data_IF_113175964381
#
_entry.id   IF_113175964381
#
_cell.length_a   1.000
_cell.length_b   1.000
_cell.length_c   1.000
_cell.angle_alpha   90.00
_cell.angle_beta   90.00
_cell.angle_gamma   90.00
#
_symmetry.space_group_name_H-M   'P 1'
#
loop_
_entity.id
_entity.type
_entity.pdbx_description
1 polymer ?
#
# COMPACT_ATOMS: atom_id res chain seq x y z
N UNK A 1 0.17 23.38 -3.60
CA UNK A 1 -1.79 22.58 -3.93
C UNK A 1 -1.51 21.33 -4.16
N UNK A 2 -1.69 20.36 -3.28
CA UNK A 2 -1.65 18.71 -3.74
C UNK A 2 -3.29 18.41 -4.44
N UNK A 3 -2.97 17.87 -5.50
CA UNK A 3 -4.00 17.78 -6.65
C UNK A 3 -3.72 16.09 -6.92
N UNK A 4 -4.62 15.48 -6.35
CA UNK A 4 -5.18 14.39 -7.05
C UNK A 4 -5.95 14.20 -7.95
N UNK A 5 -5.23 13.93 -9.57
CA UNK A 5 -5.94 13.55 -10.53
C UNK A 5 -5.73 12.48 -10.79
N UNK A 6 -7.24 11.31 -10.63
CA UNK A 6 -7.69 10.64 -10.85
C UNK A 6 -7.62 10.45 -12.18
N UNK A 7 -6.22 10.53 -13.22
CA UNK A 7 -6.65 10.22 -14.73
C UNK A 7 -6.70 8.65 -14.93
N UNK A 8 -7.76 8.64 -15.86
CA UNK A 8 -8.35 7.16 -16.24
C UNK A 8 -8.47 6.31 -15.83
N UNK A 9 -9.36 5.89 -14.79
CA UNK A 9 -9.71 5.18 -13.77
C UNK A 9 -8.73 3.45 -13.15
N UNK A 10 -7.58 3.76 -14.02
CA UNK A 10 -6.26 2.67 -13.59
C UNK A 10 -5.02 3.18 -13.00
N UNK A 11 -5.08 4.50 -13.56
CA UNK A 11 -3.48 5.04 -13.48
C UNK A 11 -3.82 5.96 -12.00
N UNK A 12 -2.74 6.35 -10.95
CA UNK A 12 -2.92 7.00 -10.36
C UNK A 12 -1.58 7.76 -9.96
N UNK A 13 -1.43 9.05 -10.29
CA UNK A 13 -0.25 10.21 -10.02
C UNK A 13 -0.97 10.99 -8.75
N UNK A 14 0.15 11.03 -7.93
CA UNK A 14 0.33 12.46 -7.35
C UNK A 14 0.97 13.30 -7.83
N UNK A 15 0.13 14.60 -7.78
CA UNK A 15 0.59 15.97 -8.76
C UNK A 15 0.72 17.00 -7.48
N UNK A 16 1.98 17.28 -7.53
CA UNK A 16 2.44 18.43 -6.76
C UNK A 16 2.72 19.94 -7.46
N UNK A 17 1.41 20.53 -7.11
CA UNK A 17 1.94 21.64 -7.97
C UNK A 17 2.37 23.25 -6.91
N UNK A 18 3.50 23.50 -6.82
CA UNK A 18 3.96 25.04 -6.39
C UNK A 18 4.27 25.84 -7.34
N UNK A 19 4.39 27.23 -6.48
CA UNK A 19 4.57 28.46 -7.56
C UNK A 19 5.81 28.38 -6.87
N UNK A 20 6.73 29.36 -7.84
CA UNK A 20 8.53 29.73 -7.89
C UNK A 20 7.83 30.95 -8.11
N UNK A 21 8.28 31.42 -6.68
CA UNK A 21 8.72 33.62 -6.98
C UNK A 21 9.71 33.43 -7.52
N UNK A 22 9.61 34.07 -8.81
CA UNK A 22 10.97 34.98 -9.54
C UNK A 22 10.51 35.88 -10.32
N UNK A 23 11.40 37.02 -10.03
CA UNK A 23 11.15 38.04 -10.05
C UNK A 23 10.49 38.21 -11.80
N UNK A 24 9.48 38.81 -11.85
CA UNK A 24 8.63 39.25 -13.13
C UNK A 24 8.54 37.81 -14.30
N UNK A 25 8.80 37.08 -13.41
CA UNK A 25 7.72 35.32 -14.19
C UNK A 25 6.75 34.77 -12.92
N UNK A 26 5.57 34.95 -13.43
CA UNK A 26 5.07 33.76 -12.88
C UNK A 26 5.20 32.50 -13.77
N UNK A 27 5.57 31.44 -12.25
CA UNK A 27 6.59 30.22 -12.99
C UNK A 27 5.44 29.14 -11.80
N UNK A 28 5.21 28.28 -12.88
CA UNK A 28 4.69 27.31 -11.59
C UNK A 28 5.37 25.81 -11.80
N UNK A 29 5.91 24.94 -10.97
CA UNK A 29 6.53 23.79 -11.09
C UNK A 29 5.73 22.67 -10.73
N UNK A 30 5.34 21.77 -11.44
CA UNK A 30 4.31 20.73 -11.04
C UNK A 30 5.18 18.97 -11.11
N UNK A 31 5.19 18.55 -9.95
CA UNK A 31 5.99 17.60 -10.08
C UNK A 31 4.68 16.16 -10.01
N UNK A 32 5.14 15.03 -10.91
CA UNK A 32 4.03 14.06 -11.10
C UNK A 32 5.20 12.50 -10.48
N UNK A 33 4.58 12.18 -9.78
CA UNK A 33 4.71 11.05 -9.22
C UNK A 33 3.71 9.44 -9.93
N UNK A 34 4.15 8.72 -10.52
CA UNK A 34 2.94 7.72 -10.81
C UNK A 34 3.42 6.50 -9.77
N UNK A 35 2.06 6.21 -9.10
CA UNK A 35 2.15 5.88 -7.70
C UNK A 35 1.04 4.05 -8.68
N UNK A 36 0.64 4.36 -9.59
CA UNK A 36 0.20 3.12 -9.85
C UNK A 36 0.74 1.92 -10.01
N UNK A 37 1.62 1.90 -9.62
CA UNK A 37 2.53 0.05 -9.94
C UNK A 37 2.51 -0.09 -7.97
N UNK A 38 2.58 0.89 -7.21
CA UNK A 38 2.82 0.58 -5.84
C UNK A 38 1.00 0.15 -5.47
N UNK A 39 0.55 1.06 -5.76
CA UNK A 39 -1.26 0.96 -5.50
C UNK A 39 -1.35 -0.23 -5.63
N UNK A 40 -0.89 -1.00 -7.10
CA UNK A 40 -1.54 -2.45 -7.08
C UNK A 40 -1.14 -3.51 -6.20
N UNK A 41 0.00 -3.18 -6.14
CA UNK A 41 1.16 -4.19 -5.48
C UNK A 41 0.07 -4.18 -3.57
N UNK A 42 -0.15 -3.02 -3.30
CA UNK A 42 -0.59 -3.23 -2.24
C UNK A 42 -2.42 -3.87 -1.64
N UNK A 43 -2.51 -3.45 -3.00
CA UNK A 43 -4.06 -4.21 -3.25
C UNK A 43 -3.77 -5.57 -3.23
N UNK A 44 -3.05 -6.14 -4.03
CA UNK A 44 -2.77 -7.49 -4.28
C UNK A 44 -2.12 -7.81 -3.04
N UNK A 45 -1.51 -7.62 -2.16
CA UNK A 45 -0.82 -7.85 -0.46
C UNK A 45 -2.13 -8.18 0.13
N UNK A 46 -2.93 -7.18 0.25
CA UNK A 46 -4.24 -7.20 1.11
C UNK A 46 -5.42 -8.22 0.39
N UNK A 47 -5.42 -8.13 -0.66
CA UNK A 47 -6.23 -9.51 -1.03
C UNK A 47 -5.81 -10.98 -0.35
N UNK A 48 -4.25 -10.64 -1.18
CA UNK A 48 -3.82 -12.84 -0.72
C UNK A 48 -4.10 -13.16 0.76
N UNK A 49 -3.81 -11.51 1.73
CA UNK A 49 -3.96 -11.60 3.26
C UNK A 49 -4.68 -12.23 3.47
N UNK A 50 -6.47 -11.09 2.37
CA UNK A 50 -7.58 -11.39 2.97
C UNK A 50 -7.82 -13.31 3.07
N UNK A 51 -7.27 -13.32 1.95
CA UNK A 51 -7.63 -15.41 1.31
C UNK A 51 -6.93 -15.83 1.94
N UNK A 52 -5.77 -15.82 2.56
CA UNK A 52 -4.79 -16.57 3.65
C UNK A 52 -5.77 -17.10 4.38
N UNK A 53 -6.14 -16.14 5.15
CA UNK A 53 -6.79 -15.78 6.34
C UNK A 53 -8.30 -16.68 6.07
N UNK A 54 -9.08 -16.23 5.26
CA UNK A 54 -10.15 -17.08 5.06
C UNK A 54 -9.68 -18.48 4.42
N UNK A 55 -8.96 -18.98 4.07
CA UNK A 55 -8.40 -20.51 4.05
C UNK A 55 -8.03 -21.02 5.29
N UNK A 56 -7.31 -20.48 5.71
CA UNK A 56 -6.76 -21.10 7.50
C UNK A 56 -7.84 -21.06 8.22
N UNK A 57 -8.88 -20.52 7.92
CA UNK A 57 -9.83 -20.43 8.68
C UNK A 57 -11.09 -21.82 8.76
N UNK A 58 -11.65 -21.47 7.09
CA UNK A 58 -12.13 -22.67 6.61
C UNK A 58 -11.41 -24.13 6.60
N UNK A 59 -10.26 -24.22 6.27
CA UNK A 59 -9.49 -25.34 6.57
C UNK A 59 -9.25 -25.94 8.26
N UNK A 60 -9.61 -24.69 9.10
CA UNK A 60 -9.16 -24.74 10.21
C UNK A 60 -7.61 -25.52 10.77
N UNK A 61 -6.78 -24.97 9.77
CA UNK A 61 -5.06 -24.86 9.91
C UNK A 61 -4.94 -23.74 10.20
N UNK A 62 -4.14 -23.80 11.34
CA UNK A 62 -3.21 -22.63 11.90
C UNK A 62 -1.71 -22.80 11.77
N UNK A 63 -1.47 -21.63 11.45
CA UNK A 63 0.05 -21.21 11.00
C UNK A 63 1.02 -20.69 12.66
N UNK A 64 2.06 -21.09 12.96
CA UNK A 64 3.22 -20.91 13.69
C UNK A 64 4.39 -20.61 13.30
N UNK A 65 4.91 -19.30 13.90
CA UNK A 65 6.27 -18.93 13.57
C UNK A 65 7.10 -18.19 14.57
N UNK A 66 7.88 -19.24 14.93
CA UNK A 66 9.30 -18.60 16.05
C UNK A 66 10.16 -17.98 14.99
N UNK A 67 10.58 -16.90 15.34
CA UNK A 67 11.87 -16.19 15.38
C UNK A 67 12.57 -16.58 16.13
N UNK A 68 13.96 -17.33 15.97
CA UNK A 68 15.29 -17.97 16.91
C UNK A 68 15.81 -16.37 17.41
N UNK A 69 15.92 -15.50 16.82
CA UNK A 69 17.06 -14.58 17.34
C UNK A 69 15.71 -14.28 18.45
N UNK A 70 15.23 -13.35 18.47
CA UNK A 70 14.11 -12.46 19.36
C UNK A 70 13.44 -13.88 20.55
N UNK A 71 13.20 -14.96 20.16
CA UNK A 71 12.60 -16.09 20.66
C UNK A 71 11.05 -15.88 20.75
N UNK A 72 10.21 -14.79 19.95
CA UNK A 72 8.96 -14.79 19.91
C UNK A 72 8.00 -15.59 19.18
N UNK A 73 7.11 -16.37 19.27
CA UNK A 73 6.21 -17.06 18.51
C UNK A 73 5.22 -16.17 18.41
N UNK A 74 4.67 -16.08 17.28
CA UNK A 74 3.85 -15.69 16.44
C UNK A 74 3.00 -17.33 16.07
N UNK A 75 1.44 -17.19 16.75
CA UNK A 75 0.54 -18.44 16.71
C UNK A 75 -0.55 -17.65 15.40
N UNK A 76 -1.24 -17.92 14.23
CA UNK A 76 -2.35 -17.59 13.78
C UNK A 76 -3.73 -18.02 14.91
N UNK A 77 -4.65 -17.04 14.92
CA UNK A 77 -5.81 -17.14 15.57
C UNK A 77 -6.25 -18.60 15.80
N UNK A 78 -6.29 -19.11 14.76
CA UNK A 78 -7.19 -20.57 14.47
C UNK A 78 -6.24 -21.53 15.15
N UNK A 79 -5.19 -20.98 15.77
CA UNK A 79 -4.09 -21.62 16.42
C UNK A 79 -4.56 -21.63 18.31
N UNK A 80 -5.32 -21.43 19.26
CA UNK A 80 -6.21 -20.87 19.99
C UNK A 80 -7.47 -21.37 20.59
N UNK A 81 -8.15 -22.32 19.06
CA UNK A 81 -9.17 -22.30 19.15
C UNK A 81 -9.54 -24.07 19.67
#
# INVERSE_FOLDING_TARGET
VEVEVTARRDFVFRIEIRRLEVPGIELYVATHLDLTRERRRIEELERLRVERERTQRIARVGSWRLDVRTSENTWSPEMYV
#
